data_IF_963140887520
#
_entry.id   IF_963140887520
#
_cell.length_a   1.000
_cell.length_b   1.000
_cell.length_c   1.000
_cell.angle_alpha   90.00
_cell.angle_beta   90.00
_cell.angle_gamma   90.00
#
_symmetry.space_group_name_H-M   'P 1'
#
loop_
_entity.id
_entity.type
_entity.pdbx_description
1 polymer ?
#
# COMPACT_ATOMS: atom_id res chain seq x y z
N UNK A 1 -4.03 -14.78 -7.77
CA UNK A 1 -2.95 -13.95 -7.91
C UNK A 1 -1.88 -14.62 -8.69
N UNK A 2 -1.06 -13.19 -9.75
CA UNK A 2 -0.44 -13.08 -10.49
C UNK A 2 1.36 -13.84 -9.48
N UNK A 3 2.33 -14.17 -10.01
CA UNK A 3 3.56 -14.49 -8.74
C UNK A 3 4.34 -12.82 -9.00
N UNK A 4 3.62 -11.84 -8.88
CA UNK A 4 4.63 -10.71 -8.72
C UNK A 4 4.61 -10.72 -7.49
N UNK A 5 3.69 -10.83 -6.30
CA UNK A 5 3.09 -10.86 -4.93
C UNK A 5 4.50 -11.50 -4.65
N UNK A 6 4.38 -12.52 -4.84
CA UNK A 6 5.64 -13.32 -4.23
C UNK A 6 6.91 -12.76 -4.42
N UNK A 7 7.21 -12.31 -5.47
CA UNK A 7 8.54 -12.05 -5.53
C UNK A 7 9.05 -10.06 -4.79
N UNK A 8 8.09 -9.84 -4.91
CA UNK A 8 8.11 -8.57 -3.92
C UNK A 8 8.51 -9.38 -2.20
N UNK A 9 7.27 -9.96 -1.86
CA UNK A 9 7.86 -10.43 -0.55
C UNK A 9 9.53 -10.61 -0.47
N UNK A 10 9.69 -11.91 -1.34
CA UNK A 10 11.03 -11.94 -1.26
C UNK A 10 12.18 -10.88 -1.20
N UNK A 11 11.79 -10.30 -2.29
CA UNK A 11 12.53 -9.00 -2.42
C UNK A 11 12.78 -8.36 -1.21
N UNK A 12 11.92 -7.92 -0.40
CA UNK A 12 11.82 -7.54 0.72
C UNK A 12 12.31 -7.92 2.26
N UNK A 13 12.19 -9.34 2.29
CA UNK A 13 13.02 -10.20 2.91
C UNK A 13 14.23 -10.07 2.54
N UNK A 14 14.90 -10.61 1.27
CA UNK A 14 16.70 -10.20 0.98
C UNK A 14 16.87 -8.93 1.40
N UNK A 15 16.24 -7.86 0.86
CA UNK A 15 16.63 -6.47 1.53
C UNK A 15 16.83 -6.17 3.31
N UNK A 16 15.85 -6.71 3.93
CA UNK A 16 15.47 -6.50 5.35
C UNK A 16 14.73 -5.25 5.09
N UNK A 17 13.89 -4.92 4.24
CA UNK A 17 12.83 -3.79 4.35
C UNK A 17 11.23 -4.53 5.14
N UNK A 18 11.30 -3.94 6.27
CA UNK A 18 10.08 -3.63 6.59
C UNK A 18 8.37 -3.16 6.09
N UNK A 19 8.86 -2.26 5.76
CA UNK A 19 7.94 -1.35 4.86
C UNK A 19 8.37 -0.67 3.54
N UNK A 20 7.18 -1.16 2.78
CA UNK A 20 7.39 -1.04 1.54
C UNK A 20 5.63 -0.20 0.74
N UNK A 21 6.17 1.38 0.38
CA UNK A 21 4.86 1.72 -0.76
C UNK A 21 5.41 1.07 -1.92
N UNK A 22 3.84 0.45 -2.12
CA UNK A 22 3.49 0.18 -3.54
C UNK A 22 2.57 0.92 -4.39
N UNK A 23 3.13 1.08 -5.62
CA UNK A 23 1.93 2.21 -7.00
C UNK A 23 2.25 1.58 -7.77
N UNK A 24 0.59 2.01 -8.70
CA UNK A 24 -0.12 1.50 -10.13
C UNK A 24 -0.03 0.25 -9.79
N UNK A 25 -0.30 -0.43 -8.87
CA UNK A 25 -1.19 -1.82 -8.23
C UNK A 25 -2.40 -2.05 -9.33
N UNK A 26 -2.56 -3.29 -9.74
CA UNK A 26 -4.03 -3.95 -10.17
C UNK A 26 -4.00 -4.77 -9.38
N UNK A 27 -3.75 -4.94 -7.97
CA UNK A 27 -4.34 -6.04 -7.22
C UNK A 27 -5.39 -5.99 -7.11
N UNK A 28 -6.45 -6.92 -6.52
CA UNK A 28 -7.62 -7.48 -6.76
C UNK A 28 -8.06 -7.68 -5.11
N UNK A 29 -8.05 -6.81 -4.02
CA UNK A 29 -8.67 -7.70 -2.77
C UNK A 29 -9.77 -6.59 -2.42
N UNK A 30 -10.63 -6.83 -1.58
CA UNK A 30 -11.53 -5.77 -1.09
C UNK A 30 -11.23 -5.82 0.64
N UNK A 31 -10.12 -6.02 1.00
CA UNK A 31 -9.31 -5.96 2.06
C UNK A 31 -8.06 -6.05 1.99
N UNK A 32 -6.82 -5.68 4.08
CA UNK A 32 -6.23 -5.84 3.58
C UNK A 32 -5.23 -7.43 3.46
N UNK A 33 -4.83 -7.49 2.70
CA UNK A 33 -4.70 -9.09 1.99
C UNK A 33 -2.69 -9.39 2.70
N UNK A 34 -2.75 -10.75 2.80
CA UNK A 34 -1.23 -11.32 3.00
C UNK A 34 -0.69 -11.44 1.84
N UNK A 35 0.71 -11.29 1.52
CA UNK A 35 1.35 -11.52 -0.31
C UNK A 35 2.04 -12.89 -0.23
N UNK A 36 1.76 -13.23 1.13
CA UNK A 36 3.10 -14.21 1.51
C UNK A 36 4.50 -13.89 2.49
N UNK A 37 5.41 -15.02 2.85
CA UNK A 37 6.73 -14.42 3.54
C UNK A 37 6.30 -13.41 4.67
N UNK A 38 4.91 -13.55 5.27
CA UNK A 38 4.66 -12.62 6.47
C UNK A 38 4.76 -11.16 6.59
N UNK A 39 4.32 -11.27 5.42
CA UNK A 39 3.64 -9.56 5.00
C UNK A 39 2.31 -9.47 4.81
N UNK A 40 1.61 -8.26 4.90
CA UNK A 40 0.21 -7.70 4.71
C UNK A 40 0.88 -6.44 4.05
N UNK A 41 -0.82 -6.68 3.19
CA UNK A 41 -0.68 -5.12 2.57
C UNK A 41 -1.89 -4.50 2.55
N UNK A 42 -2.10 -3.27 2.66
CA UNK A 42 -2.80 -2.05 2.79
C UNK A 42 -2.98 -1.54 1.35
N UNK A 43 -4.04 -1.59 1.24
CA UNK A 43 -4.28 -0.92 0.04
C UNK A 43 -5.47 -0.08 -0.66
N UNK A 44 -5.69 0.79 -1.57
CA UNK A 44 -7.36 0.75 -2.13
C UNK A 44 -6.82 1.05 -3.56
N UNK A 45 -8.39 0.18 -4.17
CA UNK A 45 -8.67 0.30 -5.15
C UNK A 45 -10.41 0.48 -5.51
N UNK A 46 -10.91 2.08 -5.99
CA UNK A 46 -11.69 2.23 -6.44
C UNK A 46 -12.45 1.70 -7.29
N UNK A 47 -11.52 1.18 -8.36
CA UNK A 47 -12.42 0.96 -9.59
C UNK A 47 -11.33 0.21 -10.60
N UNK A 48 -11.57 -0.76 -11.61
CA UNK A 48 -10.92 -1.75 -12.01
C UNK A 48 -9.60 -0.98 -13.03
N UNK A 49 -10.33 0.40 -13.79
CA UNK A 49 -9.72 1.21 -14.36
C UNK A 49 -8.72 1.93 -13.38
N UNK A 50 -8.90 2.30 -12.56
CA UNK A 50 -7.97 3.29 -11.77
C UNK A 50 -6.72 2.09 -10.89
N UNK A 51 -5.53 2.86 -10.90
CA UNK A 51 -4.36 2.04 -10.61
C UNK A 51 -3.92 2.45 -9.24
N UNK A 52 -3.90 1.39 -8.41
CA UNK A 52 -3.78 1.86 -6.71
C UNK A 52 -2.93 1.91 -6.01
N UNK A 53 -2.87 2.14 -5.28
CA UNK A 53 -1.60 2.46 -4.10
C UNK A 53 -1.86 2.03 -2.64
N UNK A 54 -0.77 1.17 -2.14
CA UNK A 54 -0.58 0.32 -1.19
C UNK A 54 0.73 0.49 -0.46
N UNK A 55 0.56 -0.06 0.75
CA UNK A 55 1.72 -0.12 1.67
C UNK A 55 1.71 -1.50 2.21
N UNK A 56 3.00 -1.94 2.13
CA UNK A 56 3.19 -3.32 2.42
C UNK A 56 3.99 -3.30 4.06
N UNK A 57 3.93 -4.34 5.00
CA UNK A 57 4.29 -4.04 6.14
C UNK A 57 4.74 -5.38 6.65
N UNK A 58 5.92 -5.58 7.12
CA UNK A 58 5.84 -6.71 7.77
C UNK A 58 5.13 -7.28 8.89
N UNK A 59 4.72 -8.38 8.85
CA UNK A 59 3.10 -8.76 9.63
C UNK A 59 3.25 -8.25 10.91
N UNK A 60 4.71 -8.40 11.81
CA UNK A 60 4.58 -8.23 13.13
C UNK A 60 4.64 -6.67 13.73
N UNK A 61 5.07 -5.77 12.50
CA UNK A 61 4.49 -4.56 12.55
C UNK A 61 3.14 -3.85 12.18
N UNK A 62 2.39 -4.89 11.29
CA UNK A 62 1.41 -4.90 10.70
C UNK A 62 0.03 -4.88 12.14
N UNK A 63 0.67 -5.49 13.43
CA UNK A 63 -0.13 -5.67 14.53
C UNK A 63 -0.25 -4.28 15.17
N UNK A 64 0.98 -3.30 14.74
CA UNK A 64 1.23 -2.11 15.49
C UNK A 64 0.15 -0.92 15.02
N UNK A 65 -0.09 -0.98 13.84
CA UNK A 65 -0.74 -0.52 12.96
C UNK A 65 -2.56 0.46 14.13
N UNK A 66 -2.15 1.86 14.17
CA UNK A 66 -3.58 2.03 14.94
C UNK A 66 -4.41 2.90 13.84
N UNK A 67 -3.71 3.00 12.79
CA UNK A 67 -5.23 3.68 11.95
C UNK A 67 -4.81 3.63 10.43
N UNK A 68 -5.46 3.30 9.43
CA UNK A 68 -5.34 3.38 7.94
C UNK A 68 -6.44 3.95 7.48
N UNK A 69 -5.95 5.72 6.58
CA UNK A 69 -6.92 6.59 5.60
C UNK A 69 -7.01 6.18 4.64
N UNK A 70 -7.37 5.50 4.23
CA UNK A 70 -7.82 5.40 2.25
C UNK A 70 -7.93 7.07 1.91
N UNK A 71 -7.35 7.88 1.63
CA UNK A 71 -7.72 9.55 1.35
C UNK A 71 -8.45 9.40 -0.19
N UNK A 72 -7.37 8.95 -1.03
CA UNK A 72 -7.96 9.08 -2.43
C UNK A 72 -7.31 7.44 -3.11
N UNK A 73 -7.55 7.42 -4.21
CA UNK A 73 -7.11 6.28 -4.93
C UNK A 73 -5.50 6.16 -5.49
N UNK A 74 -5.33 7.75 -5.03
CA UNK A 74 -3.67 7.65 -5.29
C UNK A 74 -3.30 8.09 -3.67
N UNK A 75 -3.92 8.49 -2.84
CA UNK A 75 -3.23 8.34 -1.61
C UNK A 75 -3.68 7.68 -0.20
N UNK A 76 -2.56 6.64 0.45
CA UNK A 76 -3.01 5.90 1.54
C UNK A 76 -2.14 6.62 2.47
N UNK A 77 -2.55 6.55 3.51
CA UNK A 77 -1.46 6.71 5.18
C UNK A 77 -2.05 5.77 5.96
N UNK A 78 -0.94 5.00 6.90
CA UNK A 78 -1.15 3.94 7.50
C UNK A 78 -0.40 4.70 8.90
N UNK A 79 -0.68 5.03 10.05
CA UNK A 79 -0.63 5.25 11.50
C UNK A 79 0.17 3.96 12.13
N UNK A 80 0.93 3.80 12.46
CA UNK A 80 1.34 3.06 13.70
C UNK A 80 2.42 3.37 14.58
N UNK A 81 2.17 2.36 16.17
CA UNK A 81 3.03 2.63 17.04
C UNK A 81 4.40 1.50 17.24
N UNK A 82 5.39 2.12 16.93
CA UNK A 82 6.62 1.17 17.08
C UNK A 82 7.34 1.97 18.75
N UNK A 83 7.68 1.18 19.62
CA UNK A 83 8.18 1.00 20.69
C UNK A 83 7.94 2.69 21.31
N UNK A 84 7.04 3.02 21.34
CA UNK A 84 6.41 4.33 21.65
C UNK A 84 6.73 5.44 21.19
N UNK A 85 6.99 5.13 19.67
CA UNK A 85 7.09 6.32 18.45
C UNK A 85 6.01 6.12 17.41
N UNK A 86 5.18 7.42 17.39
CA UNK A 86 4.05 7.25 16.48
C UNK A 86 5.43 7.53 14.89
N UNK A 87 4.75 6.52 13.94
CA UNK A 87 5.08 6.45 12.37
C UNK A 87 4.04 6.82 11.58
N UNK A 88 4.25 7.33 10.41
CA UNK A 88 3.04 7.97 9.66
C UNK A 88 3.97 7.44 7.66
N UNK A 89 3.23 6.63 7.92
CA UNK A 89 3.74 5.98 6.28
C UNK A 89 2.82 6.74 5.25
N UNK A 90 3.05 7.37 4.55
CA UNK A 90 2.55 7.99 3.25
C UNK A 90 2.90 7.38 2.24
N UNK A 91 1.50 6.64 1.49
CA UNK A 91 2.13 6.08 0.01
C UNK A 91 1.28 6.66 -1.06
N UNK A 92 1.65 7.92 -2.12
CA UNK A 92 1.28 8.49 -2.64
C UNK A 92 1.49 8.57 -4.25
N UNK A 93 0.84 8.40 -5.55
CA UNK A 93 0.66 8.24 -6.75
C UNK A 93 0.32 9.62 -7.33
N UNK A 94 1.18 10.44 -7.89
CA UNK A 94 0.66 11.41 -8.65
C UNK A 94 -0.18 10.92 -10.01
N UNK A 95 -0.99 11.40 -11.19
CA UNK A 95 -1.47 11.23 -11.96
C UNK A 95 -0.82 12.01 -13.28
N UNK A 96 -0.36 10.83 -14.36
CA UNK A 96 0.23 11.59 -15.39
C UNK A 96 -0.35 12.56 -16.10
N UNK A 97 0.62 13.00 -16.86
CA UNK A 97 0.47 14.45 -17.66
C UNK A 97 -0.56 13.78 -18.68
N UNK A 98 -2.22 14.62 -18.45
CA UNK A 98 -3.03 14.01 -20.12
C UNK A 98 -4.30 13.40 -19.06
N UNK A 99 -3.93 13.02 -17.92
CA UNK A 99 -5.59 12.27 -17.53
C UNK A 99 -6.50 13.29 -16.94
N UNK A 100 -7.70 12.94 -17.42
CA UNK A 100 -8.92 13.95 -17.30
C UNK A 100 -9.12 14.66 -15.60
N UNK A 101 -9.52 15.87 -15.66
CA UNK A 101 -9.33 16.58 -14.30
C UNK A 101 -10.11 15.84 -13.25
N UNK A 102 -11.35 15.07 -13.67
CA UNK A 102 -11.45 14.11 -12.70
C UNK A 102 -10.86 13.30 -11.39
N UNK A 103 -9.78 12.70 -12.67
CA UNK A 103 -8.92 11.99 -11.52
C UNK A 103 -7.90 12.99 -10.61
N UNK A 104 -7.70 13.87 -11.09
CA UNK A 104 -7.07 15.50 -10.57
C UNK A 104 -7.61 16.00 -9.16
N UNK A 105 -8.68 15.76 -9.49
CA UNK A 105 -9.38 16.58 -8.40
C UNK A 105 -10.14 15.59 -7.25
N UNK A 106 -10.06 14.37 -6.94
CA UNK A 106 -9.91 13.41 -6.56
C UNK A 106 -8.84 13.00 -5.22
N UNK A 107 -7.80 13.61 -5.23
CA UNK A 107 -6.61 13.43 -4.78
C UNK A 107 -6.69 13.65 -3.36
#
# INVERSE_FOLDING_TARGET
>A
MTGKGREVADMMERRKVDMLCVQETKWRWSKAGNIGGGFKLFFRRVDEKINGVGVILKEENSKSVVEVKRVSDGVINVKLEVEGVMINVISAYAPQVGCEMKEKEKL
#
